data_IF_256599347869
#
_entry.id   IF_256599347869
#
_cell.length_a   1.000
_cell.length_b   1.000
_cell.length_c   1.000
_cell.angle_alpha   90.00
_cell.angle_beta   90.00
_cell.angle_gamma   90.00
#
_symmetry.space_group_name_H-M   'P 1'
#
loop_
_entity.id
_entity.type
_entity.pdbx_description
1 polymer ?
#
# COMPACT_ATOMS: atom_id res chain seq x y z
N UNK A 1 -26.94 -50.20 11.79
CA UNK A 1 -25.62 -50.24 12.43
C UNK A 1 -24.81 -48.88 11.99
N UNK A 2 -24.97 -47.83 12.80
CA UNK A 2 -24.42 -46.24 12.36
C UNK A 2 -23.69 -46.15 13.07
N UNK A 3 -22.30 -46.39 12.07
CA UNK A 3 -21.02 -45.76 12.47
C UNK A 3 -20.93 -44.45 13.30
N UNK A 4 -20.83 -44.58 14.84
CA UNK A 4 -20.55 -43.45 15.51
C UNK A 4 -19.10 -43.12 16.08
N UNK A 5 -18.37 -43.21 14.68
CA UNK A 5 -16.88 -42.44 15.32
C UNK A 5 -16.79 -41.25 15.43
N UNK A 6 -15.80 -40.74 16.25
CA UNK A 6 -16.11 -39.67 17.15
C UNK A 6 -15.24 -38.99 15.70
N UNK A 7 -16.14 -37.17 15.83
CA UNK A 7 -15.27 -36.33 14.69
C UNK A 7 -13.50 -35.78 16.07
N UNK A 8 -13.11 -35.73 15.10
CA UNK A 8 -11.50 -35.85 15.28
C UNK A 8 -11.45 -33.99 15.84
N UNK A 9 -11.02 -34.07 17.05
CA UNK A 9 -11.14 -32.18 17.75
C UNK A 9 -10.14 -31.55 16.28
N UNK A 10 -11.16 -30.02 16.65
CA UNK A 10 -10.54 -29.40 16.12
C UNK A 10 -9.19 -29.29 16.24
N UNK A 11 -8.18 -29.05 15.41
CA UNK A 11 -6.13 -28.81 15.42
C UNK A 11 -6.65 -27.24 16.11
N UNK A 12 -6.58 -27.04 17.41
CA UNK A 12 -6.11 -26.11 18.24
C UNK A 12 -4.45 -25.89 17.85
N UNK A 13 -4.01 -24.59 17.17
CA UNK A 13 -2.65 -24.35 16.87
C UNK A 13 -3.07 -23.00 15.93
N UNK A 14 -4.06 -22.31 15.38
CA UNK A 14 -3.64 -20.86 15.06
C UNK A 14 -4.46 -20.01 15.84
N UNK A 15 -3.02 -19.28 16.36
CA UNK A 15 -2.76 -18.08 17.63
C UNK A 15 -4.18 -17.00 16.70
N UNK A 16 -4.87 -16.41 17.04
CA UNK A 16 -5.44 -15.46 16.33
C UNK A 16 -4.39 -14.20 16.01
N UNK A 17 -4.01 -14.04 15.03
CA UNK A 17 -3.55 -12.96 14.36
C UNK A 17 -3.77 -11.50 15.11
N UNK A 18 -3.08 -11.08 15.98
CA UNK A 18 -4.00 -9.74 16.65
C UNK A 18 -3.12 -8.60 15.31
N UNK A 19 -4.15 -8.32 14.78
CA UNK A 19 -4.42 -7.20 14.10
C UNK A 19 -3.47 -6.15 14.70
N UNK A 20 -2.71 -5.96 14.33
CA UNK A 20 -2.36 -4.41 15.11
C UNK A 20 -2.50 -3.24 14.20
N UNK A 21 -3.33 -2.34 15.03
CA UNK A 21 -3.22 -1.22 13.93
C UNK A 21 -2.47 0.01 14.58
N UNK A 22 -2.35 1.02 13.54
CA UNK A 22 -1.53 2.05 13.66
C UNK A 22 -2.21 3.35 14.41
N UNK A 23 -1.34 3.86 15.41
CA UNK A 23 -2.33 4.74 15.90
C UNK A 23 -2.32 6.05 15.34
N UNK A 24 -3.44 6.99 15.79
CA UNK A 24 -3.13 8.44 15.41
C UNK A 24 -2.07 9.11 15.08
N UNK A 25 -1.27 9.20 16.35
CA UNK A 25 0.18 9.52 16.38
C UNK A 25 1.36 9.39 15.64
N UNK A 26 1.44 8.00 15.22
CA UNK A 26 2.22 7.37 14.62
C UNK A 26 1.77 8.26 13.31
N UNK A 27 0.38 7.76 12.99
CA UNK A 27 -0.06 7.78 11.47
C UNK A 27 0.40 9.23 10.83
N UNK A 28 0.14 10.56 11.72
CA UNK A 28 0.51 12.05 11.96
C UNK A 28 1.81 12.20 11.90
N UNK A 29 2.88 11.66 12.65
CA UNK A 29 3.79 11.84 12.32
C UNK A 29 5.02 11.57 11.33
N UNK A 30 4.22 10.34 10.70
CA UNK A 30 5.13 10.29 9.02
C UNK A 30 4.27 11.20 8.26
N UNK A 31 2.67 11.40 8.20
CA UNK A 31 2.64 12.55 7.66
C UNK A 31 3.35 13.63 7.46
N UNK A 32 3.54 14.51 8.53
CA UNK A 32 4.57 15.87 8.53
C UNK A 32 5.96 15.39 8.20
N UNK A 33 6.50 14.32 7.88
CA UNK A 33 7.90 14.45 7.40
C UNK A 33 8.00 14.32 5.84
N UNK A 34 6.45 14.17 5.31
CA UNK A 34 6.35 14.66 3.66
C UNK A 34 6.83 15.91 3.32
N UNK A 35 5.56 16.35 4.19
CA UNK A 35 5.70 17.61 3.99
C UNK A 35 6.71 18.97 3.94
N UNK A 36 6.55 19.38 2.49
CA UNK A 36 7.15 20.16 1.66
C UNK A 36 8.11 19.93 0.60
N UNK A 37 8.26 17.95 1.15
CA UNK A 37 9.46 17.27 0.03
C UNK A 37 8.65 16.95 -1.32
N UNK A 38 9.62 16.38 -1.62
CA UNK A 38 9.58 15.42 -3.03
C UNK A 38 9.35 14.14 -3.16
N UNK A 39 8.27 13.56 -3.85
CA UNK A 39 8.30 11.99 -4.13
C UNK A 39 8.00 11.26 -5.37
N UNK A 40 8.93 10.76 -5.73
CA UNK A 40 9.91 10.60 -6.73
C UNK A 40 9.61 8.84 -7.41
N UNK A 41 8.48 8.89 -7.97
CA UNK A 41 8.19 7.55 -8.64
C UNK A 41 9.48 6.68 -9.23
N UNK A 42 9.98 5.64 -8.86
CA UNK A 42 10.42 4.91 -9.51
C UNK A 42 10.39 3.41 -10.01
N UNK A 43 11.06 2.70 -10.51
CA UNK A 43 10.42 1.23 -11.05
C UNK A 43 12.03 0.39 -11.06
N UNK A 44 13.04 0.99 -10.63
CA UNK A 44 14.37 -0.11 -10.01
C UNK A 44 15.09 0.82 -8.93
N UNK A 45 15.86 0.12 -8.75
CA UNK A 45 16.82 -0.15 -7.44
C UNK A 45 18.07 1.43 -8.18
N UNK A 46 18.23 1.99 -8.81
CA UNK A 46 19.04 2.74 -9.37
C UNK A 46 18.66 4.34 -9.81
N UNK A 47 17.34 3.86 -9.83
CA UNK A 47 16.34 4.54 -9.93
C UNK A 47 16.46 5.41 -8.27
N UNK A 48 15.79 4.30 -7.34
CA UNK A 48 15.76 5.16 -6.28
C UNK A 48 16.80 5.82 -5.78
N UNK A 49 18.44 5.43 -5.92
CA UNK A 49 19.46 5.61 -5.53
C UNK A 49 19.57 7.37 -6.25
N UNK A 50 19.41 6.80 -7.39
CA UNK A 50 19.41 8.83 -8.20
C UNK A 50 18.27 9.74 -7.14
N UNK A 51 17.57 8.92 -6.94
CA UNK A 51 16.31 10.02 -6.34
C UNK A 51 16.58 10.53 -5.00
N UNK A 52 17.14 9.76 -4.55
CA UNK A 52 17.85 9.53 -2.91
C UNK A 52 18.74 11.08 -3.09
N UNK A 53 19.71 10.42 -3.84
CA UNK A 53 20.62 11.72 -3.66
C UNK A 53 20.53 13.08 -4.74
N UNK A 54 19.51 12.65 -5.39
CA UNK A 54 18.87 14.03 -5.71
C UNK A 54 18.09 14.87 -4.71
N UNK A 55 17.95 14.41 -3.55
CA UNK A 55 17.29 14.88 -2.41
C UNK A 55 15.79 14.62 -2.62
N UNK A 56 15.39 13.65 -2.63
CA UNK A 56 14.22 13.37 -2.75
C UNK A 56 13.71 12.63 -1.16
N UNK A 57 12.04 13.80 -0.35
CA UNK A 57 11.75 12.79 0.90
C UNK A 57 11.85 11.40 0.74
N UNK A 58 10.94 11.31 -0.58
CA UNK A 58 10.39 9.23 -0.46
C UNK A 58 10.50 9.15 -1.83
N UNK A 59 10.58 7.70 -2.02
CA UNK A 59 10.35 7.33 -3.27
C UNK A 59 9.28 6.32 -3.61
N UNK A 60 8.48 6.14 -4.75
CA UNK A 60 7.18 5.70 -5.00
C UNK A 60 7.77 4.41 -5.54
N UNK A 61 7.66 3.27 -5.20
CA UNK A 61 7.96 2.00 -6.01
C UNK A 61 6.78 1.93 -6.65
N UNK A 62 7.00 1.41 -7.96
CA UNK A 62 6.06 1.54 -8.84
C UNK A 62 6.84 0.22 -9.98
N UNK A 63 5.67 -0.75 -10.47
CA UNK A 63 5.96 -1.59 -11.71
C UNK A 63 6.53 -1.13 -13.48
N UNK A 64 5.21 0.09 -13.53
CA UNK A 64 5.55 1.22 -14.43
C UNK A 64 4.85 2.06 -13.82
N UNK A 65 5.75 3.50 -14.63
CA UNK A 65 5.01 5.22 -14.64
C UNK A 65 3.98 5.25 -14.95
N UNK A 66 2.80 5.98 -14.66
CA UNK A 66 1.54 6.01 -15.17
C UNK A 66 1.60 6.52 -16.55
N UNK A 67 2.64 7.61 -17.25
CA UNK A 67 2.49 7.39 -18.31
C UNK A 67 2.62 6.04 -19.43
N UNK A 68 3.63 5.69 -18.87
CA UNK A 68 3.31 4.18 -19.77
C UNK A 68 2.31 3.28 -19.62
N UNK A 69 1.73 3.18 -18.55
CA UNK A 69 0.03 2.85 -18.58
C UNK A 69 -0.45 3.18 -19.52
N UNK A 70 -0.64 4.77 -19.25
CA UNK A 70 -1.44 5.45 -20.25
C UNK A 70 -1.48 5.12 -21.60
N UNK A 71 -0.07 5.26 -22.28
CA UNK A 71 0.53 5.36 -23.41
C UNK A 71 -0.25 3.38 -24.09
N UNK A 72 0.26 2.17 -23.38
CA UNK A 72 0.51 1.02 -23.75
C UNK A 72 -0.71 0.41 -23.20
N UNK A 73 -1.66 1.29 -21.96
CA UNK A 73 -2.96 0.21 -21.79
C UNK A 73 -2.91 -1.12 -20.98
N UNK A 74 -3.74 -1.72 -20.47
CA UNK A 74 -3.50 -2.90 -19.87
C UNK A 74 -3.98 -2.73 -18.78
N UNK A 75 -4.00 -4.22 -17.21
CA UNK A 75 -3.92 -3.87 -15.96
C UNK A 75 -2.69 -3.72 -15.18
N UNK A 76 -2.73 -2.36 -14.67
CA UNK A 76 -2.16 -1.47 -14.05
C UNK A 76 -2.53 -2.24 -12.74
N UNK A 77 -1.20 -2.96 -12.01
CA UNK A 77 -1.30 -3.74 -10.27
C UNK A 77 0.03 -3.37 -9.84
N UNK A 78 -0.48 -3.54 -8.03
CA UNK A 78 1.03 -3.88 -7.45
C UNK A 78 2.19 -4.10 -7.68
N UNK A 79 3.16 -3.28 -7.81
CA UNK A 79 4.35 -4.17 -7.99
C UNK A 79 4.87 -5.08 -7.71
N UNK A 80 5.84 -5.71 -8.01
CA UNK A 80 6.45 -7.14 -7.67
C UNK A 80 7.13 -7.07 -5.98
N UNK A 81 7.01 -7.93 -5.25
CA UNK A 81 7.56 -7.84 -3.72
C UNK A 81 9.24 -7.90 -4.18
N UNK A 82 9.94 -8.59 -5.11
CA UNK A 82 11.22 -8.64 -5.04
C UNK A 82 11.20 -7.26 -5.54
N UNK A 83 11.10 -6.80 -6.59
CA UNK A 83 11.37 -5.31 -6.75
C UNK A 83 11.23 -4.04 -5.65
N UNK A 84 10.15 -4.22 -5.35
CA UNK A 84 10.03 -3.28 -3.60
C UNK A 84 10.62 -3.65 -2.62
N UNK A 85 11.60 -5.38 -2.53
CA UNK A 85 12.57 -5.44 -1.33
C UNK A 85 13.90 -4.98 -1.70
N UNK A 86 14.50 -5.02 -3.46
CA UNK A 86 15.46 -4.36 -4.04
C UNK A 86 15.23 -3.01 -3.44
N UNK A 87 14.59 -2.05 -3.95
CA UNK A 87 14.23 -0.39 -3.88
C UNK A 87 14.60 -0.47 -2.42
N UNK A 88 14.04 -0.51 -1.52
CA UNK A 88 13.95 -0.54 -0.09
C UNK A 88 15.30 -1.13 0.70
N UNK A 89 16.06 -1.90 -0.09
CA UNK A 89 17.55 -2.38 0.12
C UNK A 89 18.78 -1.02 -0.41
N UNK A 90 18.45 -0.40 -1.63
CA UNK A 90 19.10 0.30 -2.13
C UNK A 90 18.92 1.74 -1.61
N UNK A 91 18.10 2.36 -0.99
CA UNK A 91 17.84 4.00 0.07
C UNK A 91 17.93 3.59 1.16
N UNK A 92 18.10 4.85 1.85
CA UNK A 92 17.57 5.18 3.12
C UNK A 92 16.22 5.96 3.50
N UNK A 93 15.79 6.21 2.60
CA UNK A 93 14.74 7.13 2.84
C UNK A 93 13.47 6.36 2.72
N UNK A 94 12.21 6.79 3.16
CA UNK A 94 11.31 6.61 3.09
C UNK A 94 10.69 5.69 1.56
N UNK A 95 10.44 3.94 1.41
CA UNK A 95 9.53 3.64 0.40
C UNK A 95 8.32 3.34 0.41
N UNK A 96 7.87 4.45 -0.74
CA UNK A 96 6.05 3.62 -0.81
C UNK A 96 5.95 2.72 -1.36
N UNK A 97 4.71 1.95 -1.87
CA UNK A 97 4.23 1.52 -2.80
C UNK A 97 2.95 2.03 -3.40
N UNK A 98 2.31 1.27 -4.43
CA UNK A 98 0.82 1.35 -4.74
C UNK A 98 -0.16 0.19 -4.38
N UNK A 99 -1.03 0.40 -3.95
CA UNK A 99 -2.09 -0.73 -3.86
C UNK A 99 -3.44 -0.38 -4.73
N UNK A 100 -3.94 -1.73 -5.45
CA UNK A 100 -5.54 -0.86 -6.22
C UNK A 100 -6.46 -0.13 -5.19
N UNK A 101 -7.34 0.47 -5.57
CA UNK A 101 -8.69 0.68 -5.10
C UNK A 101 -9.04 -0.57 -4.39
N UNK A 102 -9.56 -0.65 -3.44
CA UNK A 102 -10.38 -1.63 -2.71
C UNK A 102 -9.68 -3.05 -2.42
N UNK A 103 -8.36 -2.94 -3.09
CA UNK A 103 -8.07 -4.30 -3.16
C UNK A 103 -7.06 -4.65 -1.48
N UNK A 104 -7.69 -4.87 -1.01
CA UNK A 104 -7.42 -5.23 1.09
C UNK A 104 -5.85 -6.39 0.40
N UNK A 105 -6.43 -6.83 -0.02
CA UNK A 105 -4.92 -8.31 -0.17
C UNK A 105 -3.66 -7.22 -0.37
N UNK A 106 -3.84 -6.58 -1.53
CA UNK A 106 -2.27 -5.74 -1.70
C UNK A 106 -2.00 -4.99 -0.61
N UNK A 107 -2.49 -4.96 -0.11
CA UNK A 107 -2.19 -3.51 1.31
C UNK A 107 -1.60 -4.65 2.33
N UNK A 108 -1.83 -5.86 2.60
CA UNK A 108 -1.72 -6.81 3.71
C UNK A 108 -0.13 -7.29 2.90
N UNK A 109 -0.10 -7.64 1.71
CA UNK A 109 1.28 -7.74 1.10
C UNK A 109 2.02 -6.86 1.40
N UNK A 110 1.62 -5.53 1.00
CA UNK A 110 2.68 -4.33 1.11
C UNK A 110 3.07 -4.13 2.89
N UNK A 111 1.89 -4.12 3.68
CA UNK A 111 2.50 -4.07 5.01
C UNK A 111 3.91 -5.22 5.67
N UNK A 112 3.21 -6.46 5.05
CA UNK A 112 4.15 -7.40 5.08
C UNK A 112 5.14 -7.41 4.61
N UNK A 113 5.88 -6.78 3.44
CA UNK A 113 7.07 -6.25 2.86
C UNK A 113 7.58 -5.67 3.83
N UNK A 114 6.70 -4.63 4.92
CA UNK A 114 6.86 -3.42 5.75
C UNK A 114 7.59 -2.10 4.87
N UNK A 115 6.84 -1.97 3.60
CA UNK A 115 6.86 -0.37 3.21
C UNK A 115 6.30 0.75 4.29
N UNK A 116 7.08 1.72 4.09
CA UNK A 116 6.93 2.80 4.88
C UNK A 116 5.17 3.70 4.90
N UNK A 117 4.80 3.30 3.65
CA UNK A 117 3.44 3.94 3.21
C UNK A 117 2.86 3.17 2.13
N UNK A 118 1.41 3.04 2.24
CA UNK A 118 0.69 2.34 1.08
C UNK A 118 -0.07 3.63 0.60
N UNK A 119 -0.20 3.45 -1.07
CA UNK A 119 -0.70 4.47 -1.92
C UNK A 119 -1.73 3.56 -2.32
N UNK A 120 -2.99 3.53 -1.92
CA UNK A 120 -4.24 3.31 -2.74
C UNK A 120 -4.23 4.19 -3.59
N UNK A 121 -4.50 3.94 -5.43
CA UNK A 121 -3.98 4.34 -6.31
C UNK A 121 -5.04 4.30 -7.08
N UNK A 122 -5.83 5.74 -7.49
CA UNK A 122 -6.35 5.49 -8.87
C UNK A 122 -6.01 5.27 -10.17
N UNK A 123 -4.61 5.41 -10.26
CA UNK A 123 -3.55 5.20 -11.37
C UNK A 123 -2.89 3.26 -11.93
N UNK A 124 -3.81 2.51 -10.66
CA UNK A 124 -3.62 1.28 -11.11
C UNK A 124 -5.22 0.86 -11.25
N UNK A 125 -5.39 -0.12 -11.77
CA UNK A 125 -6.89 -0.92 -12.16
C UNK A 125 -7.80 -0.85 -10.90
N UNK A 126 -8.95 -0.50 -10.80
CA UNK A 126 -9.00 -0.70 -9.59
C UNK A 126 -9.88 -1.89 -9.02
N UNK A 127 -9.78 -2.80 -7.96
CA UNK A 127 -10.64 -4.08 -7.78
C UNK A 127 -11.69 -3.74 -7.33
N UNK A 128 -12.05 -2.36 -6.55
CA UNK A 128 -13.45 -2.25 -6.23
C UNK A 128 -13.41 -0.87 -6.34
N UNK A 129 -14.64 -0.48 -7.16
CA UNK A 129 -14.75 1.45 -7.24
C UNK A 129 -15.56 1.71 -6.00
N UNK A 130 -16.49 1.16 -5.71
CA UNK A 130 -17.25 1.67 -4.36
C UNK A 130 -16.91 1.27 -2.86
N UNK A 131 -15.62 0.24 -3.00
CA UNK A 131 -15.14 0.13 -1.25
C UNK A 131 -14.12 0.35 -1.26
N UNK A 132 -13.34 1.51 -0.62
CA UNK A 132 -11.75 1.80 -0.48
C UNK A 132 -11.74 0.43 0.28
N UNK A 133 -10.43 0.42 0.78
CA UNK A 133 -9.36 0.01 1.70
C UNK A 133 -9.90 0.50 2.88
N UNK A 134 -10.35 -0.07 4.20
CA UNK A 134 -10.43 0.67 5.16
C UNK A 134 -8.69 0.95 5.53
N UNK A 135 -8.28 1.79 5.99
CA UNK A 135 -7.21 2.18 6.30
C UNK A 135 -6.57 2.43 7.96
N UNK A 136 -7.81 1.85 8.62
CA UNK A 136 -7.61 1.65 10.01
C UNK A 136 -7.09 0.32 10.75
N UNK A 137 -7.66 -0.36 9.64
CA UNK A 137 -6.73 -2.03 9.77
C UNK A 137 -5.74 -2.34 9.62
N UNK A 138 -4.78 -1.33 9.63
CA UNK A 138 -3.42 -1.35 9.05
C UNK A 138 -2.30 -0.64 9.97
N UNK A 139 -1.58 -0.79 10.48
CA UNK A 139 -0.24 -0.09 11.00
C UNK A 139 0.37 0.94 10.20
N UNK A 140 0.12 0.41 8.93
CA UNK A 140 1.31 1.74 7.71
C UNK A 140 -0.05 2.64 7.55
N UNK A 141 0.97 3.91 7.29
CA UNK A 141 -0.01 5.13 6.92
C UNK A 141 -0.24 5.05 5.45
N UNK A 142 -1.92 6.00 4.89
CA UNK A 142 -1.68 5.49 3.60
C UNK A 142 -1.35 7.31 2.58
N UNK A 143 -1.08 6.98 2.17
CA UNK A 143 -0.80 8.28 1.09
C UNK A 143 -2.22 7.74 -0.17
N UNK A 144 -3.45 8.93 -0.13
CA UNK A 144 -3.97 9.07 -1.32
C UNK A 144 -3.80 10.79 -2.15
N UNK A 145 -4.16 10.52 -3.34
CA UNK A 145 -4.23 11.57 -4.13
C UNK A 145 -5.24 12.23 -4.43
N UNK A 146 -5.80 13.71 -4.19
CA UNK A 146 -7.40 13.79 -3.99
C UNK A 146 -7.49 15.07 -5.12
N UNK A 147 -8.40 15.57 -5.63
CA UNK A 147 -8.32 16.79 -6.72
C UNK A 147 -8.94 17.75 -5.87
N UNK A 148 -10.56 17.34 -4.86
CA UNK A 148 -11.45 18.12 -4.25
C UNK A 148 -11.73 17.70 -3.17
N UNK A 149 -12.24 18.34 -2.11
CA UNK A 149 -12.71 17.54 -1.00
C UNK A 149 -13.54 16.72 -0.50
N UNK A 150 -14.49 16.63 -1.73
CA UNK A 150 -15.44 15.27 -2.12
C UNK A 150 -14.85 14.22 -2.54
N UNK A 151 -13.43 13.89 -3.10
CA UNK A 151 -12.64 12.61 -3.80
C UNK A 151 -11.56 12.48 -2.11
N UNK A 152 -11.46 13.45 -1.86
CA UNK A 152 -10.49 13.32 -0.50
C UNK A 152 -11.53 12.69 0.77
N UNK A 153 -12.66 13.17 0.64
CA UNK A 153 -13.62 12.20 1.64
C UNK A 153 -13.60 10.74 1.78
N UNK A 154 -13.89 10.75 0.34
CA UNK A 154 -14.35 9.24 -0.29
C UNK A 154 -12.66 8.35 0.27
N UNK A 155 -11.48 8.91 -0.18
CA UNK A 155 -10.62 7.68 -0.13
C UNK A 155 -10.06 7.83 1.81
N UNK A 156 -10.67 8.79 2.32
CA UNK A 156 -10.91 8.53 3.97
C UNK A 156 -11.85 7.53 4.34
N UNK A 157 -12.78 6.96 3.37
CA UNK A 157 -13.75 6.50 3.68
C UNK A 157 -14.79 6.95 4.91
N UNK A 158 -14.70 8.41 4.35
CA UNK A 158 -16.39 9.02 5.67
C UNK A 158 -17.75 9.47 4.32
N UNK A 159 -17.30 9.34 3.14
CA UNK A 159 -18.52 8.97 2.53
C UNK A 159 -18.28 8.16 1.90
N UNK A 160 -19.59 7.36 2.05
CA UNK A 160 -20.08 6.40 0.90
C UNK A 160 -21.17 7.15 -0.03
N UNK A 161 -21.08 7.21 -1.64
CA UNK A 161 -22.12 7.53 -2.60
C UNK A 161 -22.61 6.56 -3.08
#
# INVERSE_FOLDING_TARGET
MADDSPLAPPRSGVEPVVRSTGTTLVKRGLAEMLKGGVIMDVVNADEARIAEDAGATAVMALERVPSDIRRDGGVARMSDPEMIEAIKAAVTIPVMAKARIGHFAEAQILQALGVDYIDESEVLTPADEAHHIDKWDYEVPFVCGATNLGEALRRLSLIHI
#
